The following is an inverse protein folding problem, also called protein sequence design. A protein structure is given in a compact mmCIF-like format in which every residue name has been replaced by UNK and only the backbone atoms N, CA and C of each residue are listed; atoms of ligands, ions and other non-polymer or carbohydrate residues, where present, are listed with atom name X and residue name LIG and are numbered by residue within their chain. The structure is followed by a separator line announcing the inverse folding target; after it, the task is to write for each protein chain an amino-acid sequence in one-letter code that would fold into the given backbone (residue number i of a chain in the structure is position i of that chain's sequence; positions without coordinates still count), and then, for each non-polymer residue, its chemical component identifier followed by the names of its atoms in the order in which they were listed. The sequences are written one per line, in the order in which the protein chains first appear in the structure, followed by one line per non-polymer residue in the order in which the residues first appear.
data_IF_374878732853
#
_entry.id   IF_374878732853
#
_cell.length_a   1.000
_cell.length_b   1.000
_cell.length_c   1.000
_cell.angle_alpha   90.00
_cell.angle_beta   90.00
_cell.angle_gamma   90.00
#
_symmetry.space_group_name_H-M   'P 1'
#
loop_
_entity.id
_entity.type
_entity.pdbx_description
1 polymer ?
#
# COMPACT_ATOMS: atom_id res chain seq x y z
N UNK A 1 -0.22 -13.30 -1.06
CA UNK A 1 0.77 -14.74 -0.45
C UNK A 1 0.39 -14.55 0.95
N UNK A 2 0.96 -15.42 1.46
CA UNK A 2 0.57 -15.52 2.97
C UNK A 2 2.75 -14.94 3.49
N UNK A 3 2.55 -14.32 4.22
CA UNK A 3 3.99 -13.72 4.73
C UNK A 3 5.34 -14.85 5.14
N UNK A 4 4.80 -15.66 5.79
CA UNK A 4 5.66 -17.40 5.99
C UNK A 4 6.40 -17.96 4.26
N UNK A 5 5.46 -17.51 3.21
CA UNK A 5 5.47 -18.24 1.67
C UNK A 5 6.63 -17.34 1.16
N UNK A 6 6.29 -15.94 1.30
CA UNK A 6 6.80 -14.61 0.72
C UNK A 6 8.15 -14.77 1.45
N UNK A 7 8.73 -14.89 2.97
CA UNK A 7 9.87 -14.59 3.61
C UNK A 7 10.72 -16.07 2.68
N UNK A 8 10.24 -16.91 3.04
CA UNK A 8 10.75 -18.65 2.29
C UNK A 8 11.23 -18.00 0.72
N UNK A 9 9.77 -17.71 0.07
CA UNK A 9 10.80 -17.67 -1.42
C UNK A 9 11.51 -16.99 -1.10
N UNK A 10 11.97 -15.53 -0.66
CA UNK A 10 13.14 -14.40 -0.79
C UNK A 10 14.17 -14.32 0.35
N UNK A 11 14.15 -15.49 1.10
CA UNK A 11 15.55 -15.55 2.02
C UNK A 11 16.52 -15.72 1.62
N UNK A 12 16.57 -15.89 0.34
CA UNK A 12 17.66 -16.78 -0.63
C UNK A 12 18.23 -15.35 -1.70
N UNK A 13 17.34 -14.11 -1.56
CA UNK A 13 17.82 -13.42 -2.79
C UNK A 13 18.43 -12.64 -2.12
N UNK A 14 20.04 -12.49 -3.04
CA UNK A 14 20.88 -11.24 -3.12
C UNK A 14 20.32 -8.99 -2.88
N UNK A 15 19.11 -9.64 -3.63
CA UNK A 15 18.20 -8.14 -3.92
C UNK A 15 17.58 -7.94 -2.67
N UNK A 16 17.12 -6.51 -2.48
CA UNK A 16 16.64 -5.84 -1.31
C UNK A 16 15.32 -6.69 -1.03
N UNK A 17 14.43 -6.95 -0.75
CA UNK A 17 13.23 -7.29 -0.69
C UNK A 17 12.35 -6.31 -0.51
N UNK A 18 11.45 -6.56 -1.41
CA UNK A 18 10.28 -5.33 -1.53
C UNK A 18 8.92 -5.63 -1.29
N UNK A 19 7.65 -5.23 -0.80
CA UNK A 19 6.31 -6.00 -0.60
C UNK A 19 5.33 -4.25 -0.62
N UNK A 20 3.98 -4.92 -0.64
CA UNK A 20 3.04 -4.74 -0.21
C UNK A 20 2.15 -5.68 0.50
N UNK A 21 1.85 -4.97 1.64
CA UNK A 21 1.13 -5.68 3.30
C UNK A 21 -0.44 -5.44 2.60
N UNK A 22 -1.31 -6.32 2.48
CA UNK A 22 -2.58 -5.81 2.22
C UNK A 22 -3.39 -5.94 3.94
N UNK A 23 -4.74 -4.92 4.37
CA UNK A 23 -5.25 -5.31 5.24
C UNK A 23 -5.43 -6.55 5.87
N UNK A 24 -5.33 -7.51 5.19
CA UNK A 24 -5.87 -9.00 5.94
C UNK A 24 -3.98 -9.78 6.28
N UNK A 25 -3.36 -8.94 6.28
CA UNK A 25 -1.82 -9.11 6.60
C UNK A 25 -1.32 -10.43 5.04
N UNK A 26 -1.95 -10.56 3.72
CA UNK A 26 -1.79 -10.97 2.80
C UNK A 26 -0.35 -10.11 2.26
N UNK A 27 1.05 -10.67 1.57
CA UNK A 27 1.58 -10.11 1.12
C UNK A 27 1.34 -9.76 -0.13
N UNK A 28 2.15 -9.36 -1.18
CA UNK A 28 2.37 -9.11 -2.92
C UNK A 28 3.56 -8.42 -2.96
N UNK A 29 4.50 -9.10 -3.89
CA UNK A 29 5.17 -8.35 -4.38
C UNK A 29 4.82 -7.46 -5.13
N UNK A 30 5.57 -5.62 -5.30
CA UNK A 30 4.86 -4.98 -6.01
C UNK A 30 5.55 -4.69 -7.21
N UNK A 31 5.10 -5.58 -7.97
CA UNK A 31 5.44 -5.58 -9.74
C UNK A 31 4.17 -5.29 -10.07
N UNK A 32 4.33 -4.09 -11.27
CA UNK A 32 5.54 -3.92 -12.12
C UNK A 32 6.51 -2.64 -11.49
N UNK A 33 5.99 -2.19 -10.14
CA UNK A 33 6.04 -0.78 -9.13
C UNK A 33 5.13 -1.33 -7.79
N UNK A 34 5.54 -0.58 -6.97
CA UNK A 34 4.27 -0.46 -5.80
C UNK A 34 3.51 0.27 -5.94
N UNK A 35 3.61 1.59 -7.18
CA UNK A 35 2.25 2.03 -7.24
C UNK A 35 1.58 1.50 -8.00
N UNK A 36 2.62 1.16 -9.36
CA UNK A 36 1.42 0.33 -10.23
C UNK A 36 0.53 -0.56 -9.36
N UNK A 37 1.42 -1.68 -8.29
CA UNK A 37 0.65 -3.05 -7.72
C UNK A 37 -0.90 -2.68 -7.13
N UNK A 38 -0.35 -0.99 -6.44
CA UNK A 38 -1.84 -0.52 -6.04
C UNK A 38 -2.78 0.14 -6.47
N UNK A 39 -2.29 0.71 -7.67
CA UNK A 39 -3.65 1.13 -8.58
C UNK A 39 -4.26 -0.53 -9.38
N UNK A 40 -3.70 -1.62 -9.52
CA UNK A 40 -4.29 -2.46 -9.74
C UNK A 40 -4.93 -3.12 -8.81
N UNK A 41 -4.39 -3.15 -7.39
CA UNK A 41 -5.64 -3.62 -5.96
C UNK A 41 -6.38 -2.87 -5.92
N UNK A 42 -6.66 -1.41 -6.42
CA UNK A 42 -7.40 -0.22 -5.87
C UNK A 42 -8.51 -0.87 -7.39
N UNK A 43 -8.66 -1.59 -8.27
CA UNK A 43 -9.60 -1.56 -9.06
C UNK A 43 -10.18 -0.63 -9.95
N UNK A 44 -9.31 0.38 -9.64
CA UNK A 44 -9.93 1.52 -10.87
C UNK A 44 -8.96 1.63 -12.32
N UNK A 45 -9.06 2.58 -13.20
CA UNK A 45 -7.90 3.15 -14.03
C UNK A 45 -7.52 4.30 -13.33
N UNK A 46 -6.02 4.26 -14.16
CA UNK A 46 -5.21 4.73 -13.58
C UNK A 46 -5.41 7.01 -13.60
N UNK A 47 -6.13 6.97 -14.80
CA UNK A 47 -6.31 8.62 -14.88
C UNK A 47 -7.93 8.36 -14.08
N UNK A 48 -8.76 7.97 -13.68
CA UNK A 48 -9.59 7.96 -12.73
C UNK A 48 -8.73 8.32 -11.20
N UNK A 49 -7.92 7.57 -10.79
CA UNK A 49 -7.56 7.67 -9.41
C UNK A 49 -6.57 8.94 -8.99
N UNK A 50 -5.79 9.41 -10.52
CA UNK A 50 -4.60 10.28 -10.35
C UNK A 50 -5.64 11.51 -10.49
N UNK A 51 -6.63 11.12 -11.55
CA UNK A 51 -7.79 12.58 -11.55
C UNK A 51 -8.63 12.84 -10.30
N UNK A 52 -8.49 12.50 -9.10
CA UNK A 52 -8.90 12.40 -7.73
C UNK A 52 -7.88 13.42 -6.60
N UNK A 53 -6.61 12.95 -7.51
CA UNK A 53 -5.68 13.68 -6.36
C UNK A 53 -5.24 15.18 -6.29
N UNK A 54 -5.01 15.94 -5.67
CA UNK A 54 -4.77 17.10 -5.77
C UNK A 54 -3.53 17.24 -6.19
N UNK A 55 -2.56 18.33 -7.08
CA UNK A 55 -1.73 18.16 -7.61
C UNK A 55 -0.46 18.73 -6.77
N UNK A 56 -0.61 18.69 -5.46
CA UNK A 56 1.09 18.37 -4.28
C UNK A 56 0.85 17.51 -3.73
N UNK A 57 -0.37 16.12 -4.01
CA UNK A 57 -0.02 15.24 -2.79
C UNK A 57 0.99 13.83 -3.77
N UNK A 58 1.38 13.75 -2.46
CA UNK A 58 2.08 12.53 -3.55
C UNK A 58 1.74 11.31 -3.85
N UNK A 59 1.69 10.54 -4.85
CA UNK A 59 0.71 9.46 -5.40
C UNK A 59 0.69 8.41 -3.79
N UNK A 60 2.16 8.12 -3.73
CA UNK A 60 2.20 7.19 -2.97
C UNK A 60 1.76 6.81 -1.64
N UNK A 61 1.76 8.11 -0.68
CA UNK A 61 0.71 8.54 0.26
C UNK A 61 -0.63 8.50 -0.05
N UNK A 62 -0.82 8.89 -1.19
CA UNK A 62 -2.70 8.76 -1.24
C UNK A 62 -2.78 7.42 -1.70
N UNK A 63 -1.64 6.57 -2.72
CA UNK A 63 -2.15 4.76 -2.99
C UNK A 63 -2.33 4.35 -1.75
N UNK A 64 -1.69 4.20 -0.63
CA UNK A 64 -1.96 3.59 0.62
C UNK A 64 -3.27 3.62 0.95
N UNK A 65 -3.30 4.74 1.51
CA UNK A 65 -4.54 5.56 1.93
C UNK A 65 -5.94 5.06 1.64
N UNK A 66 -5.66 5.02 -0.03
CA UNK A 66 -6.81 4.71 -0.74
C UNK A 66 -7.01 3.08 -0.65
N UNK A 67 -5.75 2.62 -0.69
CA UNK A 67 -6.09 0.76 -0.81
C UNK A 67 -6.39 0.29 0.87
N UNK A 68 -5.51 1.07 1.39
CA UNK A 68 -5.39 -0.02 3.14
C UNK A 68 -3.91 -0.23 3.55
N UNK A 69 -3.36 -0.86 1.77
CA UNK A 69 -2.00 -1.43 2.02
C UNK A 69 -0.90 -0.82 2.62
N UNK A 70 -0.11 -1.48 3.20
CA UNK A 70 1.29 -0.88 3.72
C UNK A 70 2.15 -1.18 2.51
N UNK A 71 2.93 -0.35 2.03
CA UNK A 71 4.29 -0.23 1.04
C UNK A 71 5.83 -0.22 1.76
N UNK A 72 6.25 -1.49 1.24
CA UNK A 72 7.48 -1.85 2.39
C UNK A 72 8.11 -2.12 1.43
N UNK A 73 9.52 -1.17 1.74
CA UNK A 73 11.08 -1.29 1.30
C UNK A 73 12.04 -1.71 2.38
N UNK A 74 13.33 -1.96 2.16
CA UNK A 74 14.15 -2.29 3.78
C UNK A 74 14.29 -1.41 4.13
N UNK A 75 14.46 -0.01 4.02
CA UNK A 75 14.82 1.28 4.65
C UNK A 75 13.66 2.02 4.67
N UNK A 76 12.30 1.56 4.57
CA UNK A 76 11.38 2.53 4.38
C UNK A 76 10.06 1.87 4.43
N UNK A 77 8.91 2.33 5.08
CA UNK A 77 7.41 2.08 5.19
C UNK A 77 6.77 2.81 5.06
N UNK A 78 5.75 3.06 4.47
CA UNK A 78 4.89 3.76 3.98
C UNK A 78 3.34 3.16 4.45
N UNK A 79 2.77 3.58 5.27
CA UNK A 79 1.61 2.77 6.35
C UNK A 79 0.40 3.62 5.82
N UNK A 80 -1.00 2.89 5.61
CA UNK A 80 -2.12 4.11 5.71
C UNK A 80 -2.16 4.61 7.29
N UNK A 81 -3.01 5.76 7.37
CA UNK A 81 -2.69 6.30 8.55
C UNK A 81 -3.39 5.77 9.98
N UNK A 82 -4.06 4.54 9.21
CA UNK A 82 -4.71 3.37 10.50
C UNK A 82 -4.62 1.76 10.19
N UNK A 83 -3.16 1.16 9.85
CA UNK A 83 -2.91 0.16 9.80
C UNK A 83 -3.92 -0.78 10.83
N UNK A 84 -4.24 -1.98 10.22
CA UNK A 84 -4.84 -3.13 10.92
C UNK A 84 -3.49 -3.83 11.96
N UNK A 85 -4.59 -4.78 12.85
CA UNK A 85 -3.18 -4.97 13.74
C UNK A 85 -2.66 -6.72 12.95
N UNK A 86 -2.97 -7.02 11.94
CA UNK A 86 -2.69 -8.23 10.87
C UNK A 86 -1.61 -7.42 10.01
N UNK A 87 -1.62 -6.03 9.75
CA UNK A 87 -0.17 -5.48 8.90
C UNK A 87 0.83 -5.21 9.84
N UNK A 88 1.05 -5.05 11.17
CA UNK A 88 1.89 -4.62 11.97
C UNK A 88 2.46 -5.93 12.34
N UNK A 89 1.68 -6.85 12.41
CA UNK A 89 2.38 -8.38 13.41
C UNK A 89 3.19 -8.91 11.88
N UNK A 90 2.47 -8.70 10.32
CA UNK A 90 3.33 -9.07 8.87
C UNK A 90 4.52 -8.05 9.33
N UNK A 91 4.16 -6.76 9.37
CA UNK A 91 5.87 -6.16 9.20
C UNK A 91 6.47 -6.21 10.35
N UNK A 92 6.19 -6.42 11.33
CA UNK A 92 7.27 -7.02 12.67
C UNK A 92 7.67 -8.84 12.36
N UNK A 93 7.06 -9.68 11.28
CA UNK A 93 7.64 -10.61 10.96
C UNK A 93 8.93 -10.41 9.89
N UNK A 94 8.43 -9.69 9.46
CA UNK A 94 9.66 -9.00 8.21
C UNK A 94 10.45 -8.24 8.84
N UNK A 95 10.55 -7.52 9.84
CA UNK A 95 11.83 -7.02 10.77
C UNK A 95 13.02 -8.29 11.24
N UNK A 96 11.93 -8.95 12.26
CA UNK A 96 12.39 -10.56 12.30
C UNK A 96 13.44 -11.10 11.79
N UNK A 97 12.94 -11.51 10.42
CA UNK A 97 13.18 -11.81 9.71
C UNK A 97 14.68 -11.06 8.51
N UNK A 98 14.77 -10.18 9.59
CA UNK A 98 15.87 -9.06 8.96
C UNK A 98 15.73 -8.70 7.51
N UNK A 99 14.37 -8.61 6.57
CA UNK A 99 13.87 -8.14 5.73
C UNK A 99 14.02 -6.65 5.70
N UNK A 100 13.44 -5.72 6.90
CA UNK A 100 13.48 -4.45 7.19
C UNK A 100 15.00 -4.20 8.00
N UNK A 101 15.72 -2.73 7.60
CA UNK A 101 16.60 -2.46 8.52
C UNK A 101 16.34 -1.95 9.59
N UNK A 102 17.30 -2.29 10.50
CA UNK A 102 17.31 -2.03 12.00
C UNK A 102 16.54 -0.38 12.60
N UNK A 103 16.47 0.78 10.95
CA UNK A 103 16.40 2.32 11.48
C UNK A 103 15.30 2.89 10.13
N UNK A 104 15.01 1.79 9.48
CA UNK A 104 13.94 1.95 8.53
C UNK A 104 12.82 2.80 8.85
N UNK A 105 12.93 3.91 7.89
CA UNK A 105 11.87 5.18 7.83
C UNK A 105 10.24 4.82 7.96
N UNK A 106 9.47 4.67 9.24
CA UNK A 106 8.42 4.84 9.28
C UNK A 106 7.58 6.16 8.90
N UNK A 107 6.41 5.58 7.93
CA UNK A 107 5.97 7.26 7.30
C UNK A 107 4.72 6.96 7.58
N UNK A 108 3.45 7.62 7.55
CA UNK A 108 2.03 7.90 7.51
C UNK A 108 1.51 9.33 6.71
N UNK A 109 0.26 9.02 5.37
CA UNK A 109 0.19 9.97 5.39
C UNK A 109 -0.90 10.82 6.82
N UNK A 110 -1.18 12.03 6.35
CA UNK A 110 -1.88 13.57 7.58
C UNK A 110 -2.76 13.15 7.27
N UNK A 111 -3.66 14.14 7.65
CA UNK A 111 -4.88 14.42 7.41
C UNK A 111 -5.65 14.59 6.15
N UNK A 112 -4.59 15.25 5.30
CA UNK A 112 -5.08 15.85 4.00
C UNK A 112 -5.28 14.62 3.11
N UNK A 113 -4.80 13.69 3.03
CA UNK A 113 -4.35 12.74 2.33
C UNK A 113 -5.78 11.70 2.62
N UNK A 114 -6.27 11.75 3.81
CA UNK A 114 -7.38 11.13 4.26
C UNK A 114 -8.54 11.35 3.61
N UNK A 115 -8.77 12.89 4.00
CA UNK A 115 -9.54 13.91 3.61
C UNK A 115 -10.01 13.80 2.13
N UNK A 116 -9.06 13.89 1.16
CA UNK A 116 -8.75 13.25 -0.46
C UNK A 116 -9.60 12.33 -0.71
N UNK A 117 -8.90 10.66 0.18
CA UNK A 117 -9.29 9.60 -0.19
C UNK A 117 -10.70 9.84 -0.14
N UNK A 118 -11.30 10.06 0.82
CA UNK A 118 -12.55 10.23 1.46
C UNK A 118 -13.68 10.57 0.37
N UNK A 119 -13.06 11.44 -0.63
CA UNK A 119 -14.01 12.18 -1.10
C UNK A 119 -13.77 11.32 -1.94
N UNK A 120 -12.63 10.99 -2.41
CA UNK A 120 -12.40 10.44 -3.75
C UNK A 120 -13.51 8.76 -4.40
N UNK A 121 -13.29 8.08 -2.67
CA UNK A 121 -14.62 7.00 -2.36
C UNK A 121 -15.75 7.43 -3.19
N UNK A 122 -16.13 8.08 -2.29
CA UNK A 122 -17.50 8.86 -3.01
C UNK A 122 -18.16 8.83 -4.16
N UNK A 123 -16.52 9.84 -5.01
CA UNK A 123 -17.11 9.96 -5.67
C UNK A 123 -16.80 9.30 -7.18
N UNK A 124 -16.11 8.23 -6.57
CA UNK A 124 -15.60 7.08 -7.74
C UNK A 124 -16.85 6.16 -7.63
N UNK A 125 -17.51 5.93 -6.31
CA UNK A 125 -19.05 4.83 -6.09
C UNK A 125 -19.98 5.49 -6.69
N UNK A 126 -20.33 6.76 -6.75
CA UNK A 126 -21.68 7.13 -6.97
C UNK A 126 -21.27 7.38 -8.81
N UNK A 127 -19.99 7.60 -9.55
CA UNK A 127 -19.91 7.06 -11.09
C UNK A 127 -20.22 5.77 -11.59
N UNK A 128 -19.72 4.85 -10.36
CA UNK A 128 -20.30 3.63 -10.97
C UNK A 128 -21.71 3.71 -10.82
N UNK A 129 -22.07 3.47 -9.64
CA UNK A 129 -24.19 3.12 -9.24
C UNK A 129 -23.80 4.18 -11.27
N UNK A 130 -23.98 5.38 -11.58
CA UNK A 130 -25.03 6.09 -12.49
C UNK A 130 -24.26 5.30 -14.04
N UNK A 131 -23.60 4.14 -13.86
CA UNK A 131 -23.19 3.50 -15.16
C UNK A 131 -23.70 2.44 -14.93
N UNK A 132 -24.39 1.79 -13.65
CA UNK A 132 -25.01 0.87 -13.81
C UNK A 132 -26.71 0.88 -13.76
N UNK A 133 -27.28 1.65 -14.00
CA UNK A 133 -28.50 2.47 -13.81
C UNK A 133 -28.89 2.88 -15.89
#
# INVERSE_FOLDING_TARGET
MKIMEFINAHREDEDYCECLIHPDGEVDEPLPSHIGRLIEIAGEDSATLNGQMEKNMEPLFWMVEYTGCMSVWQTRVVAPTQPTQVQEDVLEMLYDAAFLSPKYLYEKPDAAYVESVGKARKAIEEKRRQKEE
#
